data_IF_049730657827
#
_entry.id   IF_049730657827
#
_cell.length_a   1.000
_cell.length_b   1.000
_cell.length_c   1.000
_cell.angle_alpha   90.00
_cell.angle_beta   90.00
_cell.angle_gamma   90.00
#
_symmetry.space_group_name_H-M   'P 1'
#
loop_
_entity.id
_entity.type
_entity.pdbx_description
1 polymer ?
#
# COMPACT_ATOMS: atom_id res chain seq x y z
N UNK A 1 6.17 10.37 1.86
CA UNK A 1 6.18 10.38 3.48
C UNK A 1 5.76 9.58 3.43
N UNK A 2 6.82 8.72 4.84
CA UNK A 2 5.54 7.32 5.59
C UNK A 2 5.35 7.82 6.31
N UNK A 3 4.62 7.24 7.57
CA UNK A 3 4.51 8.04 9.06
C UNK A 3 4.87 7.02 9.87
N UNK A 4 6.35 6.97 10.36
CA UNK A 4 7.35 6.32 10.91
C UNK A 4 6.84 6.04 12.47
N UNK A 5 5.87 6.93 12.88
CA UNK A 5 5.30 6.62 14.67
C UNK A 5 4.52 5.36 14.46
N UNK A 6 3.56 5.03 13.07
CA UNK A 6 2.27 4.21 12.86
C UNK A 6 3.48 3.07 12.98
N UNK A 7 4.79 3.00 11.98
CA UNK A 7 5.58 1.66 11.68
C UNK A 7 5.83 1.53 12.56
N UNK A 8 6.56 2.03 14.10
CA UNK A 8 6.51 1.49 15.32
C UNK A 8 6.08 1.33 16.32
N UNK A 9 4.69 1.70 16.06
CA UNK A 9 3.81 0.84 16.77
C UNK A 9 3.19 -0.84 16.21
N UNK A 10 3.62 -0.56 14.97
CA UNK A 10 3.36 -2.06 14.45
C UNK A 10 4.49 -2.63 14.78
N UNK A 11 5.58 -2.47 14.83
CA UNK A 11 6.97 -3.06 15.19
C UNK A 11 6.50 -3.46 17.25
N UNK A 12 6.03 -2.84 17.90
CA UNK A 12 5.61 -2.89 19.15
C UNK A 12 4.34 -3.71 19.34
N UNK A 13 3.44 -3.94 18.21
CA UNK A 13 2.62 -5.02 18.84
C UNK A 13 2.80 -6.22 17.82
N UNK A 14 3.95 -6.34 17.03
CA UNK A 14 4.03 -7.59 16.63
C UNK A 14 5.31 -8.14 16.92
N UNK A 15 6.42 -7.41 17.88
CA UNK A 15 7.93 -7.36 18.13
C UNK A 15 8.39 -7.52 17.17
N UNK A 16 9.70 -7.36 17.36
CA UNK A 16 10.90 -7.34 16.71
C UNK A 16 11.15 -8.17 15.96
N UNK A 17 11.35 -9.60 16.01
CA UNK A 17 11.58 -10.83 15.64
C UNK A 17 10.45 -11.29 14.66
N UNK A 18 9.09 -10.57 14.89
CA UNK A 18 8.12 -11.14 13.86
C UNK A 18 8.19 -10.01 12.65
N UNK A 19 8.72 -8.71 12.99
CA UNK A 19 8.25 -7.50 12.27
C UNK A 19 8.62 -7.75 11.16
N UNK A 20 9.84 -8.32 10.53
CA UNK A 20 10.34 -8.50 9.43
C UNK A 20 9.70 -9.50 8.61
N UNK A 21 9.00 -11.01 9.06
CA UNK A 21 7.84 -11.67 8.44
C UNK A 21 6.75 -11.00 7.88
N UNK A 22 5.86 -9.63 9.16
CA UNK A 22 5.02 -9.51 8.70
C UNK A 22 5.13 -8.24 7.84
N UNK A 23 6.36 -7.55 7.86
CA UNK A 23 6.18 -7.05 6.56
C UNK A 23 6.61 -7.23 5.08
N UNK A 24 7.60 -8.53 5.25
CA UNK A 24 7.23 -9.32 3.54
C UNK A 24 6.30 -9.99 3.44
N UNK A 25 5.12 -10.50 4.30
CA UNK A 25 3.82 -10.74 3.51
C UNK A 25 2.83 -9.69 3.57
N UNK A 26 3.09 -8.45 3.77
CA UNK A 26 2.04 -7.40 3.53
C UNK A 26 2.84 -6.96 1.87
N UNK A 27 4.12 -6.97 1.89
CA UNK A 27 4.66 -6.78 1.04
C UNK A 27 3.80 -7.28 -0.32
N UNK A 28 3.85 -9.05 -0.10
CA UNK A 28 3.81 -9.92 -0.80
C UNK A 28 1.87 -9.48 -1.47
N UNK A 29 1.05 -9.16 -0.53
CA UNK A 29 -0.09 -9.53 -0.71
C UNK A 29 -0.02 -7.83 -1.75
N UNK A 30 0.28 -6.43 -0.81
CA UNK A 30 0.09 -5.86 -1.97
C UNK A 30 1.05 -6.19 -3.21
N UNK A 31 1.50 -6.62 -3.37
CA UNK A 31 2.17 -6.25 -5.16
C UNK A 31 1.56 -7.96 -5.71
N UNK A 32 0.78 -8.80 -5.11
CA UNK A 32 -0.41 -9.12 -6.00
C UNK A 32 -1.55 -8.56 -6.56
N UNK A 33 -1.49 -7.94 -5.82
CA UNK A 33 -3.06 -6.69 -5.81
C UNK A 33 -2.23 -5.92 -7.59
N UNK A 34 -1.32 -5.12 -6.83
CA UNK A 34 -0.46 -4.57 -7.55
C UNK A 34 -0.37 -4.82 -9.12
N UNK A 35 0.02 -5.90 -9.07
CA UNK A 35 0.45 -6.98 -10.68
C UNK A 35 -1.29 -7.49 -10.96
N UNK A 36 -1.85 -7.34 -10.60
CA UNK A 36 -3.56 -7.87 -10.77
C UNK A 36 -4.01 -6.63 -11.61
N UNK A 37 -3.98 -5.67 -11.08
CA UNK A 37 -4.34 -4.31 -11.44
C UNK A 37 -3.56 -3.80 -12.74
N UNK A 38 -2.06 -3.98 -12.84
CA UNK A 38 -1.14 -3.81 -13.89
C UNK A 38 -1.72 -4.75 -15.54
N UNK A 39 -2.01 -5.66 -15.04
CA UNK A 39 -2.83 -6.40 -16.13
C UNK A 39 -4.15 -5.91 -16.46
N UNK A 40 -4.60 -5.26 -16.34
CA UNK A 40 -5.98 -4.50 -16.67
C UNK A 40 -6.88 -4.84 -15.79
N UNK A 41 -7.10 -6.05 -15.11
CA UNK A 41 -8.26 -5.97 -14.61
C UNK A 41 -8.62 -5.04 -13.38
N UNK A 42 -9.87 -4.52 -13.76
CA UNK A 42 -10.63 -3.80 -13.36
C UNK A 42 -12.13 -4.19 -12.49
N UNK A 43 -12.21 -5.40 -12.81
CA UNK A 43 -13.71 -5.60 -12.10
C UNK A 43 -13.62 -5.76 -11.08
N UNK A 44 -12.93 -5.98 -9.55
CA UNK A 44 -13.04 -5.74 -8.51
C UNK A 44 -12.67 -4.35 -8.48
N UNK A 45 -11.87 -3.31 -8.71
CA UNK A 45 -11.70 -1.99 -8.53
C UNK A 45 -11.78 -1.46 -7.16
N UNK A 46 -12.84 -1.24 -6.70
CA UNK A 46 -13.24 -0.60 -5.72
C UNK A 46 -12.38 -1.41 -4.40
N UNK A 47 -12.72 -2.47 -4.43
CA UNK A 47 -12.33 -3.42 -3.45
C UNK A 47 -10.66 -3.55 -3.53
N UNK A 48 -10.21 -3.54 -4.86
CA UNK A 48 -8.92 -3.93 -4.87
C UNK A 48 -8.05 -2.74 -4.43
N UNK A 49 -8.61 -1.38 -4.32
CA UNK A 49 -8.40 -0.11 -3.63
C UNK A 49 -8.53 0.20 -2.66
N UNK A 50 -9.59 -0.36 -1.71
CA UNK A 50 -10.04 -0.52 -0.38
C UNK A 50 -8.94 -1.40 0.01
N UNK A 51 -8.55 -2.15 -0.08
CA UNK A 51 -7.82 -3.83 0.48
C UNK A 51 -6.30 -2.77 0.78
N UNK A 52 -5.80 -2.16 -0.60
CA UNK A 52 -4.19 -1.38 -0.46
C UNK A 52 -4.51 -0.16 0.14
N UNK A 53 -5.12 0.75 0.25
CA UNK A 53 -5.75 1.82 1.41
C UNK A 53 -5.41 1.31 2.34
N UNK A 54 -6.05 0.38 3.14
CA UNK A 54 -6.19 -0.07 4.49
C UNK A 54 -4.36 -0.85 4.25
N UNK A 55 -3.92 -1.58 3.51
CA UNK A 55 -2.09 -2.20 3.88
C UNK A 55 -1.22 -0.58 3.88
N UNK A 56 -1.96 0.12 2.91
CA UNK A 56 -0.98 1.43 2.96
C UNK A 56 -0.88 2.53 4.57
N UNK A 57 -2.25 1.93 5.15
CA UNK A 57 -2.23 2.72 6.16
C UNK A 57 -1.39 2.14 7.33
N UNK A 58 -1.26 0.32 7.62
CA UNK A 58 -1.16 -0.12 8.48
C UNK A 58 1.15 0.20 8.27
N UNK A 59 1.63 0.36 6.96
CA UNK A 59 2.79 0.70 6.50
C UNK A 59 2.94 2.18 6.48
N UNK A 60 2.37 3.13 7.08
CA UNK A 60 2.47 4.05 7.58
C UNK A 60 2.35 5.33 5.85
N UNK A 61 2.02 4.45 4.61
CA UNK A 61 2.50 4.86 3.51
C UNK A 61 1.02 6.02 2.71
N UNK A 62 1.47 7.09 3.54
CA UNK A 62 0.51 8.38 3.53
C UNK A 62 -0.36 8.38 2.42
N UNK A 63 0.92 8.66 0.99
CA UNK A 63 0.49 9.29 0.25
C UNK A 63 -0.35 8.42 -1.01
N UNK A 64 0.25 7.13 -0.38
CA UNK A 64 -0.18 5.44 -1.47
C UNK A 64 -1.64 5.70 -1.16
N UNK A 65 -2.22 5.71 -0.19
CA UNK A 65 -3.13 5.38 0.73
C UNK A 65 -4.37 6.46 0.43
N UNK A 66 -3.77 7.64 0.81
CA UNK A 66 -4.92 9.00 0.16
C UNK A 66 -5.14 8.48 -1.57
N UNK A 67 -4.31 8.63 -2.49
CA UNK A 67 -4.34 7.72 -4.14
C UNK A 67 -5.55 6.19 -4.02
N UNK A 68 -5.35 5.52 -3.19
CA UNK A 68 -5.91 4.58 -3.46
C UNK A 68 -7.51 5.00 -2.95
N UNK A 69 -7.65 5.73 -1.64
CA UNK A 69 -9.23 6.16 -0.86
C UNK A 69 -9.96 6.92 -2.31
N UNK A 70 -8.82 8.04 -3.12
CA UNK A 70 -9.68 8.63 -3.79
C UNK A 70 -9.96 7.44 -5.23
N UNK A 71 -9.36 6.81 -5.80
CA UNK A 71 -9.75 5.66 -6.26
C UNK A 71 -10.60 4.89 -6.13
N UNK A 72 -10.66 4.89 -5.01
CA UNK A 72 -11.70 3.91 -4.06
C UNK A 72 -13.61 4.69 -4.24
N UNK A 73 -13.13 5.57 -4.01
CA UNK A 73 -14.48 6.80 -4.38
C UNK A 73 -14.89 6.84 -5.68
N UNK A 74 -14.19 6.76 -6.75
CA UNK A 74 -14.27 7.31 -7.86
C UNK A 74 -15.05 5.84 -8.51
N UNK A 75 -13.99 4.82 -7.88
CA UNK A 75 -14.67 3.42 -8.43
C UNK A 75 -16.50 3.25 -7.96
N UNK A 76 -16.59 3.46 -6.74
CA UNK A 76 -17.74 2.80 -5.96
C UNK A 76 -18.72 4.73 -6.39
N UNK A 77 -18.52 5.37 -7.53
CA UNK A 77 -19.20 6.25 -8.09
C UNK A 77 -19.33 5.62 -9.44
N UNK A 78 -19.37 4.63 -9.92
CA UNK A 78 -19.19 4.27 -11.56
C UNK A 78 -18.08 4.68 -11.99
N UNK A 79 -16.96 5.34 -11.74
CA UNK A 79 -16.16 6.63 -12.51
C UNK A 79 -14.94 6.17 -12.42
N UNK A 80 -15.05 4.21 -12.38
CA UNK A 80 -13.73 3.46 -12.37
C UNK A 80 -12.35 3.92 -13.06
N UNK A 81 -13.26 4.39 -14.66
CA UNK A 81 -12.15 4.84 -15.83
C UNK A 81 -10.95 5.86 -15.43
N UNK A 82 -12.06 6.94 -14.05
CA UNK A 82 -10.97 7.89 -14.24
C UNK A 82 -10.00 7.58 -13.30
N UNK A 83 -9.84 6.69 -12.61
CA UNK A 83 -8.88 5.97 -11.45
C UNK A 83 -7.34 6.11 -12.48
N UNK A 84 -6.24 7.18 -11.86
CA UNK A 84 -5.11 7.15 -12.26
C UNK A 84 -4.27 6.10 -11.46
N UNK A 85 -4.49 4.47 -12.30
CA UNK A 85 -3.52 3.79 -11.66
C UNK A 85 -2.14 3.86 -11.42
N UNK A 86 -1.57 4.32 -12.82
CA UNK A 86 0.02 4.96 -12.88
C UNK A 86 0.35 5.44 -11.77
N UNK A 87 -0.23 6.51 -11.49
CA UNK A 87 0.21 7.18 -10.07
C UNK A 87 0.06 6.09 -8.94
N UNK A 88 -0.91 5.59 -8.93
CA UNK A 88 -0.98 4.88 -7.35
C UNK A 88 0.58 3.62 -7.71
N UNK A 89 0.50 3.44 -8.81
CA UNK A 89 1.60 2.65 -8.75
C UNK A 89 3.08 3.05 -8.49
N UNK A 90 3.48 4.35 -9.16
CA UNK A 90 4.33 4.42 -9.08
C UNK A 90 4.87 5.82 -7.36
N UNK A 91 3.56 5.75 -6.78
CA UNK A 91 3.67 6.29 -5.32
C UNK A 91 4.61 4.62 -4.46
N UNK A 92 3.06 3.87 -4.80
CA UNK A 92 3.75 2.34 -4.11
C UNK A 92 5.17 1.82 -4.18
N UNK A 93 5.80 2.66 -5.41
CA UNK A 93 6.96 1.65 -5.87
C UNK A 93 8.33 2.74 -5.00
N UNK A 94 7.67 4.07 -4.86
CA UNK A 94 8.03 5.55 -4.18
C UNK A 94 8.21 4.99 -2.51
N UNK A 95 7.42 4.28 -2.47
CA UNK A 95 6.81 4.44 -0.51
C UNK A 95 7.49 2.50 -0.11
N UNK A 96 7.61 2.02 -1.06
CA UNK A 96 8.70 0.84 -0.94
C UNK A 96 9.63 0.91 -0.92
N UNK A 97 10.70 1.94 -2.03
CA UNK A 97 12.26 2.04 -1.92
C UNK A 97 12.21 2.59 -0.55
N UNK A 98 11.62 3.90 -0.23
CA UNK A 98 12.10 4.82 1.00
C UNK A 98 11.52 3.69 2.28
N UNK A 99 10.93 2.89 2.33
CA UNK A 99 10.42 2.04 3.51
C UNK A 99 11.83 1.47 3.82
N UNK A 100 11.83 0.32 3.14
CA UNK A 100 12.54 -0.87 2.45
C UNK A 100 14.39 -0.04 2.90
N UNK A 101 14.40 1.19 2.05
CA UNK A 101 16.20 1.53 2.66
C UNK A 101 15.92 2.28 4.39
N UNK A 102 15.16 2.95 4.64
CA UNK A 102 15.12 3.05 6.41
C UNK A 102 14.87 1.75 7.20
N UNK A 103 14.24 0.74 6.68
CA UNK A 103 14.18 -0.62 7.75
C UNK A 103 15.23 -1.13 8.00
N UNK A 104 16.00 -1.52 6.57
CA UNK A 104 17.48 -1.41 6.64
C UNK A 104 18.40 -0.90 7.57
N UNK A 105 18.19 0.47 7.54
CA UNK A 105 19.73 0.91 8.25
C UNK A 105 19.22 1.00 9.53
N UNK A 106 17.96 0.96 10.00
CA UNK A 106 17.86 0.28 11.35
C UNK A 106 17.97 -0.65 11.95
N UNK A 107 18.07 -1.74 11.08
CA UNK A 107 18.86 -3.21 11.55
C UNK A 107 20.26 -3.23 11.66
#
# INVERSE_FOLDING_TARGET
>A
MIDWPRVRELKDEVGEDGFEEVIELFLEEVEGVIEKLKSGDRSQLEQDLHFLKGSALNLGFRHFSSLCFDGERLSANGKADNVNLSQVFSSYDQSKSEFLAEVNSQA
#
